data_IF_198585900044
#
_entry.id   IF_198585900044
#
_cell.length_a   1.000
_cell.length_b   1.000
_cell.length_c   1.000
_cell.angle_alpha   90.00
_cell.angle_beta   90.00
_cell.angle_gamma   90.00
#
_symmetry.space_group_name_H-M   'P 1'
#
loop_
_entity.id
_entity.type
_entity.pdbx_description
1 polymer ?
#
# COMPACT_ATOMS: atom_id res chain seq x y z
N UNK A 1 -29.18 78.23 -19.03
CA UNK A 1 -27.60 77.49 -19.09
C UNK A 1 -27.41 76.75 -18.14
N UNK A 2 -27.63 75.14 -18.19
CA UNK A 2 -27.48 74.24 -17.08
C UNK A 2 -26.07 73.74 -16.99
N UNK A 3 -25.95 74.08 -15.78
CA UNK A 3 -25.00 73.31 -15.00
C UNK A 3 -25.35 72.13 -14.34
N UNK A 4 -25.05 70.81 -14.80
CA UNK A 4 -25.45 69.26 -13.86
C UNK A 4 -24.04 69.52 -12.91
N UNK A 5 -24.16 69.18 -11.78
CA UNK A 5 -23.67 68.48 -10.93
C UNK A 5 -23.33 66.98 -11.34
N UNK A 6 -21.90 66.54 -11.26
CA UNK A 6 -22.08 65.00 -11.00
C UNK A 6 -21.49 64.69 -9.59
N UNK A 7 -22.21 64.06 -8.86
CA UNK A 7 -22.27 63.39 -7.39
C UNK A 7 -21.51 61.85 -7.85
N UNK A 8 -20.52 62.29 -7.26
CA UNK A 8 -19.23 60.84 -7.45
C UNK A 8 -19.28 60.17 -5.99
N UNK A 9 -20.21 59.00 -5.94
CA UNK A 9 -20.57 58.42 -5.01
C UNK A 9 -19.08 56.96 -4.64
N UNK A 10 -18.55 56.96 -4.09
CA UNK A 10 -17.22 56.55 -3.61
C UNK A 10 -18.18 55.17 -2.33
N UNK A 11 -17.72 54.17 -3.62
CA UNK A 11 -18.14 52.96 -2.42
C UNK A 11 -16.84 52.22 -1.94
N UNK A 12 -17.49 52.31 -0.40
CA UNK A 12 -15.91 51.26 0.09
C UNK A 12 -16.20 50.25 -0.04
N UNK A 13 -15.54 49.13 -0.86
CA UNK A 13 -15.65 47.32 -0.30
C UNK A 13 -15.16 47.37 0.99
N UNK A 14 -16.02 47.09 2.25
CA UNK A 14 -14.95 46.80 2.61
C UNK A 14 -14.75 45.27 2.63
N UNK A 15 -13.36 44.49 2.20
CA UNK A 15 -13.18 42.90 2.38
C UNK A 15 -13.30 42.58 3.65
N UNK A 16 -13.69 41.96 4.15
CA UNK A 16 -13.63 40.71 5.03
C UNK A 16 -13.33 39.97 5.01
N UNK A 17 -11.52 39.59 4.88
CA UNK A 17 -11.00 38.58 5.80
C UNK A 17 -11.19 37.56 6.19
N UNK A 18 -12.57 36.57 5.82
CA UNK A 18 -12.59 35.47 6.20
C UNK A 18 -11.29 34.56 7.03
N UNK A 19 -10.75 34.61 8.13
CA UNK A 19 -9.89 33.93 8.45
C UNK A 19 -10.47 32.31 8.86
N UNK A 20 -10.31 31.54 7.74
CA UNK A 20 -10.85 30.24 8.09
C UNK A 20 -9.97 29.71 9.10
N UNK A 21 -10.35 29.47 9.80
CA UNK A 21 -9.85 29.19 11.23
C UNK A 21 -10.39 27.37 10.95
N UNK A 22 -8.79 27.08 10.25
CA UNK A 22 -9.06 25.06 9.81
C UNK A 22 -9.04 24.90 11.40
N UNK A 23 -10.24 23.98 12.06
CA UNK A 23 -10.84 23.54 12.96
C UNK A 23 -9.95 21.81 12.38
N UNK A 24 -8.89 21.72 13.30
CA UNK A 24 -7.92 20.47 13.29
C UNK A 24 -9.25 19.49 14.50
N UNK A 25 -9.60 18.68 13.60
CA UNK A 25 -10.28 17.49 14.54
C UNK A 25 -9.35 17.22 15.93
N UNK A 26 -10.40 17.18 16.81
CA UNK A 26 -8.99 16.41 18.00
C UNK A 26 -8.64 15.11 17.68
N UNK A 27 -7.57 15.14 17.75
CA UNK A 27 -6.65 13.85 17.19
C UNK A 27 -6.74 12.35 17.45
N UNK A 28 -7.93 12.30 18.96
CA UNK A 28 -8.22 11.36 19.24
C UNK A 28 -9.15 10.20 18.69
N UNK A 29 -9.81 10.61 17.58
CA UNK A 29 -11.28 10.31 17.09
C UNK A 29 -11.21 9.71 15.11
N UNK A 30 -9.55 9.82 14.88
CA UNK A 30 -8.85 9.57 13.78
C UNK A 30 -8.88 7.65 13.68
N UNK A 31 -9.71 7.54 12.92
CA UNK A 31 -9.55 5.60 12.56
C UNK A 31 -9.16 5.64 10.93
N UNK A 32 -8.29 4.47 10.54
CA UNK A 32 -7.93 4.27 9.23
C UNK A 32 -9.55 3.76 8.48
N UNK A 33 -9.50 5.10 7.11
CA UNK A 33 -10.87 5.17 6.52
C UNK A 33 -10.60 3.73 5.76
N UNK A 34 -9.71 2.85 5.43
CA UNK A 34 -9.82 1.78 4.64
C UNK A 34 -9.00 0.56 4.91
N UNK A 35 -9.93 -0.85 5.38
CA UNK A 35 -8.88 -2.07 5.56
C UNK A 35 -9.00 -2.39 4.51
N UNK A 36 -7.69 -2.58 4.03
CA UNK A 36 -7.36 -3.99 3.25
C UNK A 36 -6.76 -5.03 3.59
N UNK A 37 -6.80 -6.07 2.54
CA UNK A 37 -5.79 -7.68 2.87
C UNK A 37 -5.34 -7.77 1.73
N UNK A 38 -4.41 -7.90 1.61
CA UNK A 38 -3.60 -9.13 0.62
C UNK A 38 -4.01 -10.50 0.34
N UNK A 39 -4.90 -10.64 -0.38
CA UNK A 39 -5.04 -12.11 -0.53
C UNK A 39 -4.47 -13.22 -0.47
N UNK A 40 -2.93 -13.28 -0.64
CA UNK A 40 -2.06 -14.25 -0.34
C UNK A 40 -2.05 -14.22 0.99
N UNK A 41 -2.42 -13.90 1.68
CA UNK A 41 -2.41 -14.24 2.98
C UNK A 41 -3.43 -14.97 3.32
N UNK A 42 -4.26 -15.41 2.34
CA UNK A 42 -5.88 -16.68 2.18
C UNK A 42 -5.52 -17.45 1.02
N UNK A 43 -4.35 -17.29 0.84
CA UNK A 43 -4.08 -18.20 -0.81
C UNK A 43 -4.39 -19.42 -1.33
N UNK A 44 -3.83 -20.29 -0.23
CA UNK A 44 -5.20 -21.59 0.50
C UNK A 44 -6.49 -21.55 0.63
N UNK A 45 -7.71 -20.84 0.86
CA UNK A 45 -8.44 -20.57 0.84
C UNK A 45 -8.87 -20.23 -0.53
N UNK A 46 -8.35 -19.09 -0.61
CA UNK A 46 -8.44 -18.65 -2.34
C UNK A 46 -8.75 -19.65 -3.60
N UNK A 47 -7.83 -20.57 -3.18
CA UNK A 47 -7.60 -21.73 -4.17
C UNK A 47 -8.58 -22.27 -4.29
N UNK A 48 -9.19 -22.83 -2.96
CA UNK A 48 -10.01 -23.66 -2.98
C UNK A 48 -11.43 -23.24 -3.18
N UNK A 49 -12.20 -22.11 -2.48
CA UNK A 49 -13.59 -21.37 -2.54
C UNK A 49 -13.14 -19.88 -3.02
N UNK A 50 -12.83 -19.69 -3.98
CA UNK A 50 -12.91 -17.80 -4.37
C UNK A 50 -13.86 -16.91 -3.73
N UNK A 51 -15.07 -17.55 -3.96
CA UNK A 51 -16.20 -16.61 -3.60
C UNK A 51 -16.30 -16.64 -2.32
N UNK A 52 -16.67 -17.92 -2.09
CA UNK A 52 -16.58 -18.26 -0.15
C UNK A 52 -15.66 -17.77 0.54
N UNK A 53 -14.70 -17.18 0.49
CA UNK A 53 -13.13 -16.66 0.95
C UNK A 53 -13.74 -15.08 0.95
N UNK A 54 -13.59 -14.64 -0.55
CA UNK A 54 -14.50 -12.92 -0.82
C UNK A 54 -15.57 -12.55 0.26
N UNK A 55 -16.31 -13.66 0.12
CA UNK A 55 -17.69 -13.26 0.99
C UNK A 55 -17.38 -12.92 2.77
N UNK A 56 -16.20 -14.05 3.14
CA UNK A 56 -16.14 -13.93 4.51
C UNK A 56 -15.00 -12.59 4.81
N UNK A 57 -14.57 -12.40 3.75
CA UNK A 57 -13.38 -11.48 4.08
C UNK A 57 -14.45 -9.54 4.43
N UNK A 58 -15.12 -10.00 3.03
CA UNK A 58 -16.29 -8.23 3.44
C UNK A 58 -17.12 -8.59 4.95
N UNK A 59 -17.84 -9.78 5.35
CA UNK A 59 -18.62 -9.81 6.59
C UNK A 59 -17.15 -9.51 7.45
N UNK A 60 -15.80 -10.18 7.45
CA UNK A 60 -15.23 -9.61 8.65
C UNK A 60 -14.88 -8.12 8.81
N UNK A 61 -15.34 -7.29 7.42
CA UNK A 61 -15.02 -6.01 7.27
C UNK A 61 -13.94 -5.21 6.65
N UNK A 62 -12.99 -6.15 6.25
CA UNK A 62 -12.46 -5.37 4.93
C UNK A 62 -13.41 -4.62 3.88
N UNK A 63 -12.64 -3.76 3.31
CA UNK A 63 -13.16 -2.45 2.47
C UNK A 63 -12.51 -2.99 0.91
N UNK A 64 -11.12 -3.08 1.47
CA UNK A 64 -10.15 -3.06 -0.05
C UNK A 64 -9.74 -4.37 0.25
N UNK A 65 -9.00 -5.11 -1.46
CA UNK A 65 -8.44 -6.36 -1.63
C UNK A 65 -7.03 -5.95 -2.46
N UNK A 66 -6.17 -6.41 -2.21
CA UNK A 66 -4.80 -6.60 -3.10
C UNK A 66 -4.98 -8.06 -3.35
N UNK A 67 -5.04 -8.12 -4.61
CA UNK A 67 -4.94 -9.40 -5.52
C UNK A 67 -2.97 -9.72 -6.04
N UNK A 68 -2.92 -11.12 -6.16
CA UNK A 68 -1.71 -11.74 -6.68
C UNK A 68 -1.89 -12.19 -7.83
N UNK A 69 -0.92 -12.18 -8.63
CA UNK A 69 -0.93 -12.84 -9.55
C UNK A 69 -0.33 -14.50 -9.29
N UNK A 70 -1.18 -15.52 -9.43
CA UNK A 70 -0.85 -17.03 -9.41
C UNK A 70 -1.22 -17.53 -10.49
N UNK A 71 -1.68 -19.03 -10.50
CA UNK A 71 -2.21 -19.80 -11.53
C UNK A 71 -3.50 -19.07 -12.39
N UNK A 72 -4.13 -18.46 -11.78
CA UNK A 72 -5.42 -18.06 -12.22
C UNK A 72 -5.18 -16.84 -12.44
N UNK A 73 -4.25 -16.40 -12.41
CA UNK A 73 -4.01 -14.67 -12.78
C UNK A 73 -4.37 -14.30 -11.19
N UNK A 74 -4.12 -12.52 -11.72
CA UNK A 74 -4.48 -11.58 -10.98
C UNK A 74 -6.37 -11.43 -10.33
N UNK A 75 -6.84 -12.02 -12.07
CA UNK A 75 -8.63 -11.68 -11.67
C UNK A 75 -8.74 -12.93 -11.49
N UNK A 76 -8.42 -14.18 -11.03
CA UNK A 76 -9.10 -15.56 -10.34
C UNK A 76 -9.54 -16.03 -11.77
N UNK A 77 -8.93 -16.34 -12.97
CA UNK A 77 -9.54 -17.12 -13.86
C UNK A 77 -11.14 -16.78 -14.47
N UNK A 78 -11.39 -15.17 -13.91
CA UNK A 78 -12.08 -14.41 -14.15
C UNK A 78 -12.22 -13.41 -15.14
N UNK A 79 -13.03 -12.57 -15.87
CA UNK A 79 -12.29 -11.03 -16.19
C UNK A 79 -11.87 -10.13 -15.78
N UNK A 80 -11.72 -8.95 -15.38
CA UNK A 80 -11.55 -8.02 -14.80
C UNK A 80 -12.81 -7.32 -14.16
N UNK A 81 -13.66 -7.23 -15.25
CA UNK A 81 -14.89 -6.65 -15.21
C UNK A 81 -15.79 -7.67 -13.70
N UNK A 82 -15.96 -8.87 -14.49
CA UNK A 82 -16.29 -9.78 -13.57
C UNK A 82 -15.62 -10.19 -12.23
N UNK A 83 -14.94 -10.19 -11.71
CA UNK A 83 -13.58 -9.91 -10.58
C UNK A 83 -13.94 -9.02 -9.52
N UNK A 84 -13.71 -7.61 -10.32
CA UNK A 84 -14.36 -6.45 -9.86
C UNK A 84 -15.77 -5.97 -9.09
N UNK A 85 -16.62 -6.78 -10.56
CA UNK A 85 -18.22 -7.33 -9.97
C UNK A 85 -18.82 -8.15 -8.50
N UNK A 86 -17.89 -9.26 -8.61
CA UNK A 86 -18.24 -10.18 -7.33
C UNK A 86 -17.44 -9.61 -6.43
N UNK A 87 -16.11 -9.25 -6.20
CA UNK A 87 -15.99 -8.67 -4.92
C UNK A 87 -16.01 -7.37 -4.08
N UNK A 88 -17.15 -6.38 -5.35
CA UNK A 88 -18.41 -5.07 -4.85
C UNK A 88 -18.88 -5.47 -4.08
N UNK A 89 -20.02 -7.17 -4.71
CA UNK A 89 -20.95 -7.90 -4.32
C UNK A 89 -21.26 -7.98 -3.16
N UNK A 90 -19.67 -8.35 -2.59
CA UNK A 90 -19.13 -8.34 -0.59
C UNK A 90 -18.48 -7.02 0.06
N UNK A 91 -18.73 -5.79 -0.71
CA UNK A 91 -18.17 -5.02 -0.25
C UNK A 91 -16.44 -4.49 -0.45
N UNK A 92 -15.99 -5.45 -1.07
CA UNK A 92 -14.51 -5.51 -1.02
C UNK A 92 -14.52 -4.75 -2.41
N UNK A 93 -13.62 -3.79 -2.34
CA UNK A 93 -12.78 -2.61 -3.31
C UNK A 93 -11.47 -3.54 -3.85
N UNK A 94 -11.41 -3.67 -5.01
CA UNK A 94 -10.22 -4.70 -6.04
C UNK A 94 -9.30 -2.93 -6.18
N UNK A 95 -8.43 -2.91 -5.19
CA UNK A 95 -7.67 -1.50 -5.88
C UNK A 95 -5.98 -1.59 -6.12
N UNK A 96 -5.39 -2.45 -5.65
CA UNK A 96 -4.06 -3.05 -6.19
C UNK A 96 -3.99 -4.42 -6.01
N UNK A 97 -2.89 -4.82 -6.98
CA UNK A 97 -2.54 -6.21 -6.74
C UNK A 97 -0.99 -6.52 -7.11
N UNK A 98 -0.26 -7.32 -6.83
CA UNK A 98 1.12 -7.90 -7.17
C UNK A 98 1.12 -8.56 -8.16
N UNK A 99 1.57 -8.52 -9.19
CA UNK A 99 1.42 -8.63 -10.78
C UNK A 99 2.52 -9.95 -11.02
N UNK A 100 2.30 -10.95 -11.69
CA UNK A 100 3.80 -11.87 -12.45
C UNK A 100 4.66 -11.19 -13.41
N UNK A 101 5.77 -11.92 -13.22
CA UNK A 101 6.77 -10.88 -13.67
C UNK A 101 6.18 -11.58 -15.27
N UNK A 102 6.44 -10.52 -16.00
CA UNK A 102 5.89 -9.94 -17.30
C UNK A 102 6.80 -9.79 -18.43
N UNK A 103 6.52 -9.60 -19.79
CA UNK A 103 7.07 -8.55 -20.41
C UNK A 103 6.68 -7.63 -20.30
N UNK A 104 7.06 -6.10 -20.83
CA UNK A 104 6.88 -4.83 -20.97
C UNK A 104 5.60 -4.47 -21.67
N UNK A 105 5.52 -5.69 -22.70
CA UNK A 105 4.07 -5.38 -24.04
C UNK A 105 2.78 -5.87 -23.09
N UNK A 106 3.24 -7.25 -22.06
CA UNK A 106 1.79 -7.74 -21.47
C UNK A 106 1.68 -6.77 -20.36
N UNK A 107 2.62 -6.14 -19.06
CA UNK A 107 2.65 -5.35 -18.55
C UNK A 107 1.54 -4.19 -19.02
N UNK A 108 1.61 -3.90 -20.55
CA UNK A 108 0.68 -2.44 -21.05
C UNK A 108 -0.45 -2.75 -21.14
N UNK A 109 -0.70 -4.25 -21.31
CA UNK A 109 -2.03 -5.12 -21.25
C UNK A 109 -2.75 -4.76 -19.84
N UNK A 110 -1.39 -5.21 -18.99
CA UNK A 110 -2.38 -5.45 -17.62
C UNK A 110 -2.94 -4.01 -16.69
N UNK A 111 -2.26 -3.23 -17.68
CA UNK A 111 -2.11 -1.92 -17.03
C UNK A 111 -3.27 -1.13 -17.46
N UNK A 112 -3.80 -1.39 -18.57
CA UNK A 112 -4.94 -0.89 -19.57
C UNK A 112 -6.22 -1.83 -18.63
N UNK A 113 -6.03 -3.22 -18.67
CA UNK A 113 -7.64 -4.01 -17.95
C UNK A 113 -7.52 -4.01 -16.39
N UNK A 114 -6.51 -3.31 -15.72
CA UNK A 114 -6.46 -2.67 -13.99
C UNK A 114 -7.33 -1.66 -14.50
N UNK A 115 -6.51 -0.29 -15.23
CA UNK A 115 -7.26 0.69 -15.49
C UNK A 115 -8.47 0.59 -15.74
N UNK A 116 -9.01 -0.34 -16.70
CA UNK A 116 -10.62 0.08 -17.03
C UNK A 116 -11.50 -0.41 -16.02
N UNK A 117 -11.42 -1.44 -15.01
CA UNK A 117 -12.00 -1.39 -13.52
C UNK A 117 -11.53 -0.14 -12.28
N UNK A 118 -10.65 0.80 -12.34
CA UNK A 118 -10.48 1.74 -11.78
C UNK A 118 -10.10 1.19 -10.34
N UNK A 119 -8.66 -0.08 -10.70
CA UNK A 119 -7.72 0.10 -9.71
C UNK A 119 -6.81 1.03 -9.58
N UNK A 120 -6.06 1.52 -8.52
CA UNK A 120 -5.37 2.23 -8.08
C UNK A 120 -3.97 2.21 -8.23
N UNK A 121 -3.72 0.86 -8.38
CA UNK A 121 -1.77 0.87 -8.29
C UNK A 121 -1.71 -1.02 -8.89
N UNK A 122 -0.42 -1.14 -9.68
CA UNK A 122 0.05 -2.17 -9.68
C UNK A 122 1.67 -2.44 -9.21
N UNK A 123 1.67 -3.57 -8.42
CA UNK A 123 3.39 -3.82 -7.39
C UNK A 123 3.82 -4.78 -7.99
N UNK A 124 5.25 -4.58 -8.32
CA UNK A 124 6.48 -5.34 -8.56
C UNK A 124 6.15 -6.03 -7.11
N UNK A 125 6.03 -7.45 -6.78
CA UNK A 125 6.32 -7.93 -5.76
C UNK A 125 7.51 -8.67 -5.50
N UNK A 126 8.73 -8.51 -6.37
CA UNK A 126 9.78 -9.69 -6.39
C UNK A 126 10.54 -8.86 -7.22
N UNK A 127 12.19 -8.88 -6.89
CA UNK A 127 12.95 -8.86 -7.94
C UNK A 127 13.88 -9.53 -7.56
N UNK A 128 14.09 -10.38 -6.90
CA UNK A 128 15.05 -10.88 -6.43
C UNK A 128 16.30 -10.61 -5.66
N UNK A 129 16.57 -11.40 -4.51
CA UNK A 129 18.23 -10.92 -4.19
C UNK A 129 19.68 -11.20 -5.19
N UNK A 130 20.46 -9.68 -5.38
CA UNK A 130 21.60 -9.90 -6.19
C UNK A 130 22.69 -9.90 -5.99
N UNK A 131 24.03 -10.27 -6.55
CA UNK A 131 25.55 -10.32 -5.87
C UNK A 131 25.86 -9.26 -5.92
N UNK A 132 25.38 -7.93 -6.42
CA UNK A 132 26.25 -6.96 -6.85
C UNK A 132 24.69 -5.50 -7.43
N UNK A 133 25.38 -4.48 -6.69
CA UNK A 133 24.65 -3.38 -6.89
C UNK A 133 24.13 -2.67 -7.90
N UNK A 134 25.09 -3.06 -9.01
CA UNK A 134 24.34 -2.57 -10.66
C UNK A 134 23.52 -3.05 -11.34
N UNK A 135 22.99 -4.53 -10.76
CA UNK A 135 21.84 -5.28 -10.89
C UNK A 135 20.98 -4.39 -10.30
N UNK A 136 20.65 -4.16 -9.22
CA UNK A 136 19.42 -3.47 -8.59
C UNK A 136 19.38 -1.69 -9.11
N UNK A 137 20.95 -1.27 -9.77
CA UNK A 137 20.32 0.03 -10.72
C UNK A 137 19.80 -0.36 -12.12
N UNK A 138 19.72 -1.89 -12.31
CA UNK A 138 19.08 -2.12 -13.84
C UNK A 138 17.22 -2.53 -13.58
N UNK A 139 17.01 -2.97 -12.39
CA UNK A 139 15.92 -2.97 -11.65
C UNK A 139 15.60 -1.62 -11.61
N UNK A 140 15.84 -0.73 -11.69
CA UNK A 140 15.58 0.34 -11.23
C UNK A 140 15.15 1.42 -12.67
N UNK A 141 15.78 0.94 -13.62
CA UNK A 141 15.29 1.31 -14.81
C UNK A 141 14.23 0.78 -15.77
N UNK A 142 14.46 -0.71 -15.22
CA UNK A 142 12.99 -1.57 -15.43
C UNK A 142 11.74 -0.88 -14.53
N UNK A 143 11.78 -0.83 -13.10
CA UNK A 143 10.70 -0.10 -12.56
C UNK A 143 10.31 1.49 -13.16
N UNK A 144 11.33 1.96 -13.92
CA UNK A 144 10.69 3.38 -14.33
C UNK A 144 9.85 2.74 -15.65
N UNK A 145 10.48 2.02 -16.46
CA UNK A 145 9.97 1.93 -17.72
C UNK A 145 8.38 1.23 -17.42
N UNK A 146 8.02 0.45 -16.05
CA UNK A 146 6.67 -0.02 -15.71
C UNK A 146 6.02 1.04 -14.90
N UNK A 147 6.60 1.94 -14.31
CA UNK A 147 6.13 3.40 -14.24
C UNK A 147 5.70 4.28 -14.62
N UNK A 148 6.24 4.48 -16.00
CA UNK A 148 5.75 5.19 -17.13
C UNK A 148 4.35 4.32 -17.71
N UNK A 149 4.72 3.19 -18.34
CA UNK A 149 3.55 2.44 -18.77
C UNK A 149 1.87 2.50 -17.37
N UNK A 150 2.08 2.00 -16.41
CA UNK A 150 1.23 2.72 -14.94
C UNK A 150 1.14 4.28 -15.27
N UNK A 151 1.61 5.31 -15.38
CA UNK A 151 1.39 6.88 -15.57
C UNK A 151 0.52 6.78 -16.78
N UNK A 152 0.84 6.64 -18.26
CA UNK A 152 0.02 6.31 -18.97
C UNK A 152 -1.55 5.79 -19.13
N UNK A 153 -1.98 5.03 -18.29
CA UNK A 153 -2.69 4.56 -17.69
C UNK A 153 -3.60 4.96 -16.52
N UNK A 154 -3.11 6.20 -15.80
CA UNK A 154 -3.71 6.89 -14.99
C UNK A 154 -3.61 5.73 -13.37
N UNK A 155 -2.53 4.75 -13.22
CA UNK A 155 -1.99 4.14 -12.30
C UNK A 155 -1.15 4.48 -11.85
N UNK A 156 -1.06 4.09 -10.37
CA UNK A 156 0.32 4.40 -9.60
C UNK A 156 1.01 2.94 -9.62
N UNK A 157 2.33 3.19 -9.80
CA UNK A 157 3.08 1.95 -10.11
C UNK A 157 3.87 1.70 -8.94
N UNK A 158 4.16 0.55 -8.01
CA UNK A 158 4.86 0.61 -6.88
C UNK A 158 5.74 -0.64 -6.66
N UNK A 159 6.54 -0.98 -5.85
CA UNK A 159 7.79 -1.93 -5.72
C UNK A 159 7.50 -2.62 -4.18
N UNK A 160 7.70 -3.58 -3.67
CA UNK A 160 7.30 -4.12 -2.63
C UNK A 160 8.87 -4.77 -2.17
N UNK A 161 9.33 -4.57 -1.22
CA UNK A 161 10.56 -4.78 -0.91
C UNK A 161 10.73 -6.31 0.47
N UNK A 162 11.36 -6.83 0.18
CA UNK A 162 10.97 -8.00 1.06
C UNK A 162 12.29 -7.51 1.99
N UNK A 163 13.18 -8.58 2.57
CA UNK A 163 14.01 -8.48 3.28
C UNK A 163 15.50 -7.82 2.99
N UNK A 164 15.68 -9.03 1.23
CA UNK A 164 16.89 -8.64 1.23
C UNK A 164 17.54 -7.17 0.32
N UNK A 165 16.89 -6.81 0.22
CA UNK A 165 17.15 -4.93 -0.24
C UNK A 165 17.25 -4.25 1.41
N UNK A 166 17.20 -4.76 2.25
CA UNK A 166 17.32 -4.40 3.24
C UNK A 166 18.93 -4.50 3.84
N UNK A 167 19.70 -5.88 2.96
CA UNK A 167 21.03 -6.19 3.49
C UNK A 167 21.74 -5.91 2.54
N UNK A 168 23.30 -4.73 3.77
CA UNK A 168 24.01 -4.59 2.12
C UNK A 168 24.95 -5.90 1.40
N UNK A 169 24.66 -4.94 0.29
CA UNK A 169 25.45 -5.60 -0.97
C UNK A 169 26.70 -4.87 -1.49
N UNK A 170 27.72 -5.48 -1.28
CA UNK A 170 28.94 -4.53 -1.38
C UNK A 170 29.39 -2.78 -0.45
N UNK A 171 28.83 -2.92 0.40
CA UNK A 171 28.53 -1.78 1.53
C UNK A 171 27.61 -0.62 1.24
N UNK A 172 26.43 -0.95 0.23
CA UNK A 172 25.54 -0.17 -0.20
C UNK A 172 24.22 -0.95 0.52
N UNK A 173 23.11 -0.31 1.00
CA UNK A 173 21.55 -0.93 0.80
C UNK A 173 21.08 -0.67 -0.65
N UNK A 174 20.75 -1.79 -0.87
CA UNK A 174 20.05 -2.00 -1.84
C UNK A 174 18.75 -0.97 -2.21
N UNK A 175 17.70 -1.07 -1.29
CA UNK A 175 16.77 0.15 -1.02
C UNK A 175 17.10 1.37 -0.89
N UNK A 176 18.41 1.63 -0.93
CA UNK A 176 18.49 2.97 -0.78
C UNK A 176 18.81 3.30 -2.62
N UNK A 177 19.88 2.49 -2.65
CA UNK A 177 20.04 2.54 -3.94
C UNK A 177 18.97 2.69 -4.73
N UNK A 178 17.65 1.83 -5.36
CA UNK A 178 16.51 1.84 -5.60
C UNK A 178 15.71 3.46 -5.62
N UNK A 179 15.91 3.80 -4.40
CA UNK A 179 15.05 5.14 -4.03
C UNK A 179 15.71 5.97 -4.59
N UNK A 180 17.44 6.03 -5.02
CA UNK A 180 18.06 7.27 -5.19
C UNK A 180 18.05 7.29 -6.95
N UNK A 181 17.23 5.61 -7.68
CA UNK A 181 17.63 5.10 -8.92
C UNK A 181 16.08 5.92 -10.17
N UNK A 182 15.17 5.36 -8.73
CA UNK A 182 14.18 5.47 -9.61
C UNK A 182 13.07 6.40 -9.35
N UNK A 183 12.70 7.19 -10.93
CA UNK A 183 12.06 8.45 -10.69
C UNK A 183 10.67 8.35 -9.81
N UNK A 184 10.80 9.62 -8.91
CA UNK A 184 9.53 9.57 -8.00
C UNK A 184 8.33 9.76 -8.70
N UNK A 185 8.67 10.90 -9.69
CA UNK A 185 7.14 10.62 -10.05
C UNK A 185 6.37 9.47 -10.67
N UNK A 186 7.36 7.93 -11.22
CA UNK A 186 7.03 7.07 -11.77
C UNK A 186 6.97 5.96 -10.42
N UNK A 187 7.53 5.69 -9.43
CA UNK A 187 7.40 4.38 -8.70
C UNK A 187 7.55 4.84 -7.37
N UNK A 188 6.58 4.85 -7.11
CA UNK A 188 6.25 4.38 -5.70
C UNK A 188 7.07 2.85 -4.77
N UNK A 189 6.89 3.14 -3.48
CA UNK A 189 7.15 1.75 -2.47
C UNK A 189 6.18 1.44 -1.54
N UNK A 190 5.52 -0.21 -1.46
CA UNK A 190 4.83 -0.64 -0.90
C UNK A 190 5.62 -0.74 0.25
N UNK A 191 5.75 -0.55 1.62
CA UNK A 191 6.63 -0.55 2.67
C UNK A 191 6.40 -2.26 3.16
N UNK A 192 6.59 -3.15 3.12
CA UNK A 192 6.39 -4.35 4.31
C UNK A 192 7.14 -3.52 5.57
N UNK A 193 5.90 -3.65 6.41
CA UNK A 193 6.32 -3.18 8.01
C UNK A 193 7.42 -4.36 8.70
N UNK A 194 6.69 -5.80 8.66
CA UNK A 194 7.63 -6.95 9.21
C UNK A 194 9.26 -7.15 8.71
N UNK A 195 9.15 -6.98 7.12
CA UNK A 195 10.41 -6.93 6.80
C UNK A 195 11.48 -5.94 7.38
N UNK A 196 11.25 -4.29 6.89
CA UNK A 196 11.56 -3.32 7.46
C UNK A 196 12.02 -3.34 8.87
N UNK A 197 11.09 -3.63 9.90
CA UNK A 197 11.15 -3.99 11.43
C UNK A 197 12.51 -5.24 11.50
N UNK A 198 12.07 -6.16 10.93
CA UNK A 198 13.11 -7.34 11.44
C UNK A 198 14.59 -7.25 11.00
N UNK A 199 14.61 -6.42 9.60
CA UNK A 199 16.20 -6.41 9.01
C UNK A 199 16.67 -4.64 10.29
N UNK A 200 15.92 -4.52 10.96
CA UNK A 200 16.60 -3.24 11.82
C UNK A 200 16.16 -2.16 11.10
N UNK A 201 15.76 -1.91 10.11
CA UNK A 201 15.41 -0.33 9.20
C UNK A 201 14.46 0.49 10.31
N UNK A 202 14.55 1.29 10.07
CA UNK A 202 13.46 2.34 11.11
C UNK A 202 12.39 2.74 10.07
N UNK A 203 11.06 2.31 9.71
CA UNK A 203 10.03 2.69 9.02
C UNK A 203 9.97 4.21 9.46
N UNK A 204 9.82 4.85 10.46
CA UNK A 204 9.29 6.31 10.61
C UNK A 204 10.63 6.61 9.86
N UNK A 205 11.97 6.50 9.98
CA UNK A 205 13.14 7.59 9.45
C UNK A 205 12.97 7.20 7.52
N UNK A 206 12.07 5.86 7.60
CA UNK A 206 12.58 5.96 5.77
C UNK A 206 11.07 6.82 5.30
N UNK A 207 9.83 6.80 5.79
CA UNK A 207 8.40 7.76 5.62
C UNK A 207 8.99 9.30 5.69
N UNK A 208 9.98 9.55 6.49
CA UNK A 208 10.05 10.91 6.87
C UNK A 208 11.39 11.61 5.63
N UNK A 209 12.19 10.41 5.60
CA UNK A 209 13.49 11.00 4.73
C UNK A 209 13.02 10.69 2.95
N UNK A 210 12.05 9.62 2.46
CA UNK A 210 11.54 9.79 1.00
C UNK A 210 9.68 9.91 1.26
N UNK A 211 9.88 10.86 1.72
CA UNK A 211 8.24 11.79 1.99
C UNK A 211 7.51 11.55 0.44
N UNK A 212 6.46 10.96 0.17
CA UNK A 212 5.76 10.62 -1.11
C UNK A 212 6.18 9.77 -1.48
N UNK A 213 7.32 8.69 -1.00
CA UNK A 213 7.54 7.85 -2.16
C UNK A 213 6.71 6.49 -1.65
N UNK A 214 6.71 5.99 -0.22
CA UNK A 214 5.81 5.23 0.44
C UNK A 214 4.05 5.31 0.23
N UNK A 215 3.70 5.02 -0.79
CA UNK A 215 2.19 4.79 -1.23
C UNK A 215 1.23 3.90 -0.58
N UNK A 216 1.56 2.85 0.03
CA UNK A 216 1.26 1.79 0.18
C UNK A 216 2.15 0.66 1.36
N UNK A 217 1.09 -0.02 2.11
CA UNK A 217 2.10 -0.65 3.65
C UNK A 217 1.18 -2.01 3.43
N UNK A 218 2.40 -2.93 3.85
CA UNK A 218 1.35 -4.18 4.17
C UNK A 218 1.92 -4.07 5.79
N UNK A 219 0.71 -4.45 6.45
CA UNK A 219 0.47 -4.72 8.06
C UNK A 219 0.78 -5.60 8.51
N UNK A 220 2.11 -6.69 9.39
CA UNK A 220 2.21 -7.63 9.44
C UNK A 220 2.89 -7.33 10.80
N UNK A 221 3.04 -7.87 12.21
CA UNK A 221 3.56 -7.86 13.16
C UNK A 221 4.46 -8.36 13.62
N UNK A 222 5.43 -8.42 14.62
CA UNK A 222 6.86 -8.51 14.59
C UNK A 222 6.59 -9.57 16.41
N UNK A 223 6.68 -10.30 16.51
CA UNK A 223 7.21 -11.04 17.87
C UNK A 223 7.85 -10.40 18.82
N UNK A 224 7.63 -10.17 20.06
CA UNK A 224 8.45 -9.34 21.01
C UNK A 224 9.89 -10.75 21.29
N UNK A 225 9.52 -11.65 21.52
CA UNK A 225 10.70 -12.72 21.23
C UNK A 225 11.55 -12.56 19.81
N UNK A 226 12.05 -11.74 19.63
CA UNK A 226 13.06 -12.26 18.43
C UNK A 226 13.61 -13.63 18.06
N UNK A 227 13.31 -14.02 17.01
CA UNK A 227 14.07 -15.38 17.12
C UNK A 227 15.84 -15.23 16.41
N UNK A 228 16.65 -15.70 16.46
CA UNK A 228 17.92 -16.00 16.57
C UNK A 228 17.98 -15.62 14.75
N UNK A 229 19.05 -14.06 14.49
CA UNK A 229 19.24 -13.93 13.56
C UNK A 229 19.73 -15.01 12.04
N UNK A 230 19.28 -15.43 11.29
CA UNK A 230 19.34 -16.59 9.98
C UNK A 230 18.05 -17.85 10.54
N UNK A 231 17.47 -17.49 11.38
CA UNK A 231 16.55 -18.25 12.05
C UNK A 231 15.67 -18.43 10.59
N UNK A 232 15.03 -19.89 10.24
CA UNK A 232 13.80 -20.25 9.03
C UNK A 232 12.86 -20.00 9.65
N UNK A 233 12.86 -19.77 10.89
CA UNK A 233 11.22 -19.33 11.46
C UNK A 233 10.80 -18.01 11.64
N UNK A 234 9.71 -17.69 10.68
CA UNK A 234 9.46 -16.34 11.11
C UNK A 234 8.84 -15.83 12.11
N UNK A 235 9.10 -14.51 12.70
CA UNK A 235 8.43 -13.88 14.20
C UNK A 235 7.32 -13.22 13.74
N UNK A 236 6.98 -13.30 12.62
CA UNK A 236 5.08 -12.93 11.90
C UNK A 236 4.16 -13.29 13.26
N UNK A 237 3.08 -12.34 13.50
CA UNK A 237 2.23 -12.37 14.26
C UNK A 237 1.23 -11.43 13.72
N UNK A 238 0.07 -11.48 14.52
CA UNK A 238 -0.98 -10.74 14.15
C UNK A 238 -0.99 -9.47 14.68
N UNK A 239 -1.62 -8.26 13.96
CA UNK A 239 -1.37 -7.07 14.33
C UNK A 239 -1.95 -6.92 16.06
N UNK A 240 -0.86 -5.89 16.58
CA UNK A 240 -1.22 -5.81 18.28
C UNK A 240 -0.87 -6.96 19.03
N UNK A 241 -0.36 -7.95 18.96
CA UNK A 241 -0.05 -9.01 19.18
C UNK A 241 1.56 -9.34 19.52
N UNK A 242 2.39 -7.82 18.72
CA UNK A 242 3.92 -7.77 18.76
C UNK A 242 4.64 -6.48 18.89
N UNK A 243 5.36 -5.99 18.67
CA UNK A 243 5.94 -4.76 18.98
C UNK A 243 5.98 -3.98 18.20
N UNK A 244 5.18 -3.72 17.36
CA UNK A 244 4.77 -2.52 16.13
C UNK A 244 3.74 -1.96 16.96
N UNK A 245 3.85 -0.32 16.65
CA UNK A 245 2.50 0.76 17.28
C UNK A 245 2.46 0.98 16.15
N UNK A 246 1.15 0.37 15.53
CA UNK A 246 1.06 0.31 14.24
C UNK A 246 0.01 1.97 14.20
N UNK A 247 -0.68 2.05 15.41
CA UNK A 247 -1.76 3.42 15.36
C UNK A 247 -0.41 4.68 14.82
N UNK A 248 0.26 5.01 15.45
CA UNK A 248 1.47 5.71 15.21
C UNK A 248 2.37 5.48 14.16
N UNK A 249 2.35 4.42 13.15
CA UNK A 249 3.02 4.07 12.16
C UNK A 249 2.45 4.49 11.24
N UNK A 250 0.84 3.85 11.33
CA UNK A 250 -0.05 4.91 10.41
C UNK A 250 -0.51 5.97 10.43
N UNK A 251 -0.31 6.21 11.32
CA UNK A 251 -0.72 8.26 11.45
C UNK A 251 0.38 8.48 10.94
N UNK A 252 1.61 8.60 11.28
CA UNK A 252 3.23 8.88 10.39
C UNK A 252 3.04 8.77 8.88
N UNK A 253 2.78 7.49 8.25
CA UNK A 253 2.23 7.27 7.26
C UNK A 253 1.47 8.09 6.00
N UNK A 254 0.44 8.10 6.41
CA UNK A 254 -0.54 9.20 5.69
C UNK A 254 0.20 10.53 6.16
N UNK A 255 0.43 10.96 7.21
CA UNK A 255 1.16 12.33 6.94
C UNK A 255 2.25 12.51 5.79
N UNK A 256 2.70 11.10 5.51
CA UNK A 256 3.67 11.39 4.49
C UNK A 256 3.33 10.88 3.36
N UNK A 257 2.23 10.40 2.92
CA UNK A 257 1.54 10.11 1.63
C UNK A 257 0.74 9.03 1.28
N UNK A 258 0.92 8.03 2.38
CA UNK A 258 0.91 6.39 2.40
C UNK A 258 -1.11 6.49 2.27
N UNK A 259 -1.76 5.94 1.64
CA UNK A 259 -3.08 5.76 1.20
C UNK A 259 -3.66 4.25 1.26
N UNK A 260 -2.64 3.33 0.90
CA UNK A 260 -3.27 1.98 1.05
C UNK A 260 -2.50 1.01 2.19
N UNK A 261 -3.29 0.17 3.04
CA UNK A 261 -3.22 -0.06 3.75
C UNK A 261 -3.55 -1.95 3.74
N UNK A 262 -2.35 -2.98 3.92
CA UNK A 262 -3.54 -4.23 3.72
C UNK A 262 -2.70 -5.15 4.83
N UNK A 263 -3.52 -5.48 5.25
CA UNK A 263 -3.45 -6.62 6.24
C UNK A 263 -2.59 -8.07 5.57
N UNK A 264 -1.31 -8.36 6.12
CA UNK A 264 -0.76 -9.74 5.62
C UNK A 264 -0.09 -10.27 7.04
N UNK A 265 -0.27 -11.91 6.39
CA UNK A 265 0.01 -12.66 7.62
C UNK A 265 0.78 -14.05 6.77
N UNK A 266 1.91 -14.88 6.85
CA UNK A 266 2.49 -16.02 6.38
C UNK A 266 2.58 -16.73 7.25
N UNK A 267 2.30 -16.71 8.60
CA UNK A 267 2.69 -17.65 9.43
C UNK A 267 1.55 -17.20 10.58
N UNK A 268 0.81 -19.01 10.49
CA UNK A 268 -0.28 -19.32 11.91
C UNK A 268 -0.24 -20.43 12.69
N UNK A 269 0.32 -19.43 13.29
CA UNK A 269 0.69 -20.15 14.68
C UNK A 269 -0.44 -21.40 14.95
N UNK A 270 -1.42 -21.34 15.53
CA UNK A 270 -2.42 -22.12 15.80
C UNK A 270 -3.57 -22.34 15.49
N UNK A 271 -3.90 -21.44 14.32
CA UNK A 271 -5.07 -21.01 13.49
C UNK A 271 -4.90 -21.12 12.16
N UNK A 272 -6.44 -20.93 11.51
CA UNK A 272 -5.78 -20.92 9.95
C UNK A 272 -5.88 -18.95 9.74
N UNK A 273 -5.49 -19.07 8.29
CA UNK A 273 -5.86 -17.58 7.69
C UNK A 273 -6.81 -17.17 7.91
N UNK A 274 -8.05 -17.44 8.01
CA UNK A 274 -9.14 -16.44 7.99
C UNK A 274 -9.31 -16.81 9.49
N UNK A 275 -9.04 -17.22 10.46
CA UNK A 275 -8.73 -16.88 11.65
C UNK A 275 -8.17 -15.80 12.27
N UNK A 276 -6.75 -15.80 11.82
CA UNK A 276 -5.85 -14.60 11.58
C UNK A 276 -6.66 -13.32 10.66
N UNK A 277 -7.35 -13.53 9.80
CA UNK A 277 -7.51 -12.47 9.01
C UNK A 277 -9.03 -11.70 9.77
N UNK A 278 -9.65 -12.53 10.42
CA UNK A 278 -10.62 -11.98 11.69
C UNK A 278 -9.75 -10.79 12.61
N UNK A 279 -8.86 -11.49 13.49
CA UNK A 279 -8.10 -11.08 14.66
C UNK A 279 -7.92 -9.46 13.57
N UNK A 280 -6.79 -9.51 12.53
CA UNK A 280 -6.33 -8.35 12.02
C UNK A 280 -7.90 -7.68 11.61
N UNK A 281 -8.61 -8.25 11.12
CA UNK A 281 -9.86 -7.20 10.76
C UNK A 281 -9.96 -6.21 11.99
N UNK A 282 -10.65 -7.10 12.85
CA UNK A 282 -10.91 -6.52 14.06
C UNK A 282 -10.13 -5.53 14.79
N UNK A 283 -8.62 -5.98 15.17
CA UNK A 283 -7.70 -5.10 14.94
C UNK A 283 -8.15 -3.79 14.13
N UNK A 284 -7.91 -3.70 13.10
CA UNK A 284 -8.35 -2.64 12.28
C UNK A 284 -9.42 -1.57 12.43
N UNK A 285 -10.21 -2.03 12.74
CA UNK A 285 -11.38 -1.50 12.87
C UNK A 285 -11.78 -0.75 14.01
N UNK A 286 -11.17 -1.26 15.31
CA UNK A 286 -11.19 -1.06 16.54
C UNK A 286 -9.91 0.13 16.96
N UNK A 287 -9.11 0.45 15.77
CA UNK A 287 -7.30 0.83 15.78
C UNK A 287 -8.27 2.68 15.73
N UNK A 288 -7.44 3.38 16.94
CA UNK A 288 -7.48 4.74 16.31
C UNK A 288 -6.25 5.19 16.30
N UNK A 289 -6.10 6.15 15.60
CA UNK A 289 -4.85 6.70 14.92
C UNK A 289 -4.01 7.65 16.44
N UNK A 290 -2.96 7.67 16.75
CA UNK A 290 -2.16 9.00 17.55
C UNK A 290 -0.98 9.89 16.85
#
# INVERSE_FOLDING_TARGET
MNRRAFIYSSSILAASSAVAAGMSAPLGERTIPQRGIQLYMVKEDMERDAIGTLKQLGAMGYTQIESYGGDKGIFWGSTNTEFKKLANGFGLDLVSTHYNPCTLAEFDKLAADAAAIGMKQLVCPWLGPQKNIDAFKHFADDLNKRGAICKKHKLQFGYHPHDYPYKPVNGQLPIDVLLAHTDPDLVHYQMDVYYTVTERADPFSYLKTYKGRFTSMHLRDVLKQRLPAGSKEESACDMGEGIINFPKLIAAAMANGAQYFFAEQSRFYKETSLQSAKKNAAYLKAMRLV
#
